data_IF_672716917684
#
_entry.id   IF_672716917684
#
_cell.length_a   1.000
_cell.length_b   1.000
_cell.length_c   1.000
_cell.angle_alpha   90.00
_cell.angle_beta   90.00
_cell.angle_gamma   90.00
#
_symmetry.space_group_name_H-M   'P 1'
#
loop_
_entity.id
_entity.type
_entity.pdbx_description
1 polymer ?
#
# COMPACT_ATOMS: atom_id res chain seq x y z
N UNK A 1 3.64 4.85 27.16
CA UNK A 1 3.70 3.97 26.41
C UNK A 1 3.16 3.16 25.09
N UNK A 2 2.26 3.76 24.45
CA UNK A 2 2.29 3.90 22.92
C UNK A 2 3.77 4.19 22.00
N UNK A 3 4.57 5.32 22.91
CA UNK A 3 5.58 5.89 21.86
C UNK A 3 6.39 4.89 21.81
N UNK A 4 6.46 3.77 22.60
CA UNK A 4 7.52 2.93 23.54
C UNK A 4 7.37 1.83 22.17
N UNK A 5 6.43 1.52 22.23
CA UNK A 5 6.03 0.59 21.70
C UNK A 5 5.74 0.69 19.91
N UNK A 6 5.60 1.98 19.13
CA UNK A 6 5.60 2.46 18.22
C UNK A 6 7.67 2.29 17.66
N UNK A 7 8.20 2.81 18.42
CA UNK A 7 10.07 2.70 18.26
C UNK A 7 9.94 0.81 17.82
N UNK A 8 9.43 0.17 18.91
CA UNK A 8 9.74 -0.79 19.08
C UNK A 8 9.27 -1.98 17.92
N UNK A 9 8.13 -1.58 17.52
CA UNK A 9 7.66 -2.09 15.92
C UNK A 9 7.82 -1.48 14.93
N UNK A 10 8.62 -0.23 14.85
CA UNK A 10 9.80 0.02 13.64
C UNK A 10 11.16 -0.76 13.58
N UNK A 11 11.47 -0.45 14.64
CA UNK A 11 12.94 -1.73 15.09
C UNK A 11 12.45 -3.00 14.70
N UNK A 12 11.32 -3.75 14.89
CA UNK A 12 11.36 -5.18 14.88
C UNK A 12 11.28 -5.28 13.28
N UNK A 13 9.87 -4.27 12.52
CA UNK A 13 9.78 -4.42 11.02
C UNK A 13 11.29 -4.54 10.26
N UNK A 14 12.12 -3.02 10.56
CA UNK A 14 12.97 -3.06 10.02
C UNK A 14 14.12 -4.31 10.00
N UNK A 15 14.46 -5.07 11.23
CA UNK A 15 14.83 -6.52 11.56
C UNK A 15 14.27 -7.29 10.62
N UNK A 16 12.83 -7.83 10.44
CA UNK A 16 12.31 -8.55 9.73
C UNK A 16 12.66 -8.47 8.09
N UNK A 17 12.83 -7.00 7.76
CA UNK A 17 13.08 -6.59 6.88
C UNK A 17 14.20 -7.23 6.00
N UNK A 18 15.34 -7.15 6.52
CA UNK A 18 16.26 -7.41 6.51
C UNK A 18 16.62 -8.77 6.21
N UNK A 19 15.60 -9.50 7.23
CA UNK A 19 15.70 -11.07 7.64
C UNK A 19 15.05 -11.81 6.27
N UNK A 20 14.32 -11.06 5.73
CA UNK A 20 13.15 -11.23 4.22
C UNK A 20 14.19 -10.95 3.17
N UNK A 21 14.81 -10.15 3.11
CA UNK A 21 15.47 -9.60 2.32
C UNK A 21 16.96 -10.30 1.87
N UNK A 22 17.46 -11.38 3.15
CA UNK A 22 18.77 -11.95 3.33
C UNK A 22 18.13 -13.60 2.80
N UNK A 23 17.27 -13.76 2.62
CA UNK A 23 16.57 -15.15 1.70
C UNK A 23 15.78 -15.24 2.85
N UNK A 24 15.18 -14.86 3.92
CA UNK A 24 13.94 -15.58 4.89
C UNK A 24 13.01 -15.35 4.78
N UNK A 25 12.29 -15.54 3.32
CA UNK A 25 10.96 -15.56 2.93
C UNK A 25 9.68 -15.85 4.23
N UNK A 26 10.13 -16.33 5.13
CA UNK A 26 9.24 -16.93 5.99
C UNK A 26 8.57 -16.36 7.27
N UNK A 27 9.94 -15.14 7.22
CA UNK A 27 9.98 -13.60 8.06
C UNK A 27 8.99 -12.84 7.64
N UNK A 28 8.69 -12.89 6.02
CA UNK A 28 7.64 -11.94 5.86
C UNK A 28 6.03 -12.37 6.40
N UNK A 29 5.70 -13.11 6.86
CA UNK A 29 4.52 -13.11 7.48
C UNK A 29 4.45 -12.45 8.66
N UNK A 30 5.61 -11.84 9.22
CA UNK A 30 4.99 -10.76 10.13
C UNK A 30 5.24 -9.32 9.93
N UNK A 31 5.89 -9.16 9.27
CA UNK A 31 5.10 -7.70 7.46
C UNK A 31 3.78 -8.08 7.56
N UNK A 32 3.37 -9.00 7.01
CA UNK A 32 1.88 -9.24 6.80
C UNK A 32 1.02 -8.60 7.85
N UNK A 33 1.46 -9.37 8.97
CA UNK A 33 0.43 -9.43 10.42
C UNK A 33 0.55 -7.72 10.62
N UNK A 34 1.55 -7.10 10.56
CA UNK A 34 1.59 -5.98 10.94
C UNK A 34 1.01 -4.98 10.27
N UNK A 35 0.58 -5.09 8.87
CA UNK A 35 0.07 -4.40 7.80
C UNK A 35 -0.92 -4.85 6.80
N UNK A 36 -1.28 -6.02 7.44
CA UNK A 36 -2.64 -6.24 6.62
C UNK A 36 -3.95 -5.87 6.87
N UNK A 37 -4.14 -5.17 7.95
CA UNK A 37 -5.43 -4.47 8.22
C UNK A 37 -5.54 -2.87 7.76
N UNK A 38 -4.34 -2.62 7.51
CA UNK A 38 -3.81 -1.16 6.82
C UNK A 38 -4.10 -1.34 5.76
N UNK A 39 -3.78 -1.73 4.99
CA UNK A 39 -3.03 -2.32 3.56
C UNK A 39 -4.79 -2.43 2.97
N UNK A 40 -6.22 -3.42 3.86
CA UNK A 40 -6.80 -3.43 3.27
C UNK A 40 -7.59 -2.13 3.37
N UNK A 41 -7.58 -1.82 4.08
CA UNK A 41 -8.53 -0.56 4.62
C UNK A 41 -8.17 0.68 3.69
N UNK A 42 -6.91 0.95 3.52
CA UNK A 42 -6.66 1.53 2.27
C UNK A 42 -7.01 0.70 0.87
N UNK A 43 -6.71 -0.39 0.42
CA UNK A 43 -7.66 -0.80 -0.58
C UNK A 43 -8.53 -0.62 -0.85
N UNK A 44 -9.58 -0.86 0.51
CA UNK A 44 -11.27 -0.38 0.53
C UNK A 44 -11.71 1.23 0.16
N UNK A 45 -10.78 1.91 0.68
CA UNK A 45 -11.01 3.22 0.59
C UNK A 45 -10.76 3.79 -1.03
N UNK A 46 -9.68 3.22 -1.43
CA UNK A 46 -9.74 4.02 -3.41
C UNK A 46 -10.53 3.20 -3.92
N UNK A 47 -11.07 1.16 -3.51
CA UNK A 47 -11.60 0.53 -4.58
C UNK A 47 -13.02 0.63 -4.48
N UNK A 48 -13.50 1.03 -2.96
CA UNK A 48 -14.85 0.62 -3.06
C UNK A 48 -15.24 -0.64 -3.01
N UNK A 49 -15.30 -1.40 -2.86
CA UNK A 49 -15.76 -3.19 -2.56
C UNK A 49 -14.64 -3.48 -2.07
N UNK A 50 -15.35 -4.61 -1.38
CA UNK A 50 -15.12 -5.39 0.08
C UNK A 50 -14.22 -6.48 -0.55
N UNK A 51 -14.87 -6.96 -1.44
CA UNK A 51 -14.21 -8.63 -2.32
C UNK A 51 -13.17 -7.78 -2.97
N UNK A 52 -12.77 -6.66 -3.70
CA UNK A 52 -11.94 -6.26 -4.84
C UNK A 52 -10.58 -5.42 -4.01
N UNK A 53 -10.86 -5.18 -2.44
CA UNK A 53 -10.13 -4.78 -1.56
C UNK A 53 -9.05 -5.84 -0.87
N UNK A 54 -10.25 -7.13 -0.30
CA UNK A 54 -9.21 -8.26 0.02
C UNK A 54 -8.36 -8.57 -1.43
N UNK A 55 -8.68 -9.25 -2.56
CA UNK A 55 -7.73 -9.56 -3.52
C UNK A 55 -6.59 -8.48 -3.88
N UNK A 56 -6.72 -7.27 -3.68
CA UNK A 56 -6.24 -6.24 -4.02
C UNK A 56 -4.86 -6.26 -3.03
N UNK A 57 -5.38 -6.31 -1.38
CA UNK A 57 -4.68 -6.67 -0.47
C UNK A 57 -3.07 -7.64 -0.55
N UNK A 58 -3.75 -8.51 -0.86
CA UNK A 58 -3.21 -9.93 -0.89
C UNK A 58 -1.89 -9.84 -2.06
N UNK A 59 -2.65 -9.30 -3.25
CA UNK A 59 -1.78 -9.02 -4.65
C UNK A 59 -0.73 -8.05 -4.31
N UNK A 60 -0.95 -6.97 -3.25
CA UNK A 60 -0.04 -5.71 -3.07
C UNK A 60 1.03 -6.17 -1.87
N UNK A 61 1.05 -7.87 -1.05
CA UNK A 61 1.94 -8.25 -0.66
C UNK A 61 2.90 -8.86 -1.14
N UNK A 62 1.94 -9.57 -2.16
CA UNK A 62 2.91 -10.31 -3.21
C UNK A 62 3.80 -9.76 -3.55
N UNK A 63 3.49 -8.45 -4.27
CA UNK A 63 4.52 -7.98 -5.17
C UNK A 63 5.26 -6.83 -4.17
N UNK A 64 4.93 -7.02 -2.75
CA UNK A 64 6.12 -6.68 -1.82
C UNK A 64 7.19 -7.76 -1.60
N UNK A 65 6.66 -8.69 -1.28
CA UNK A 65 7.55 -9.88 -1.27
C UNK A 65 8.45 -10.27 -2.60
N UNK A 66 8.00 -10.08 -3.69
CA UNK A 66 8.67 -10.39 -5.35
C UNK A 66 9.72 -9.01 -4.98
N UNK A 67 9.41 -8.01 -4.48
CA UNK A 67 10.30 -6.90 -4.62
C UNK A 67 11.05 -6.62 -3.49
N UNK A 68 10.79 -6.78 -2.37
CA UNK A 68 11.59 -6.54 -1.33
C UNK A 68 13.32 -5.78 -1.04
N UNK A 69 13.91 -7.31 -2.13
CA UNK A 69 15.56 -6.80 -2.36
C UNK A 69 15.64 -5.23 -2.98
N UNK A 70 14.75 -5.07 -3.71
CA UNK A 70 15.61 -3.67 -4.43
C UNK A 70 14.62 -2.78 -2.87
N UNK A 71 13.96 -2.58 -2.19
CA UNK A 71 13.57 -1.85 -1.36
C UNK A 71 15.08 -1.14 -0.02
N UNK A 72 15.40 -0.02 -0.29
CA UNK A 72 16.14 0.68 0.72
C UNK A 72 15.60 1.70 1.28
N UNK A 73 16.22 2.43 2.40
CA UNK A 73 15.33 2.72 3.62
C UNK A 73 15.83 4.16 3.28
N UNK A 74 15.94 4.67 1.80
CA UNK A 74 15.19 6.56 1.25
C UNK A 74 14.39 6.43 2.44
N UNK A 75 12.96 5.99 2.52
CA UNK A 75 12.03 5.67 2.61
C UNK A 75 11.61 4.49 3.92
N UNK A 76 10.48 4.56 4.96
CA UNK A 76 10.39 3.97 5.51
C UNK A 76 9.75 2.48 4.64
N UNK A 77 9.38 1.73 5.36
CA UNK A 77 9.07 0.07 4.41
C UNK A 77 7.52 0.55 4.47
N UNK A 78 7.02 1.02 5.45
CA UNK A 78 5.46 1.31 5.01
C UNK A 78 4.72 2.22 4.15
N UNK A 79 5.49 3.72 3.98
CA UNK A 79 5.65 4.14 3.32
C UNK A 79 5.98 3.46 1.46
N UNK A 80 7.03 2.79 1.56
CA UNK A 80 6.84 2.03 0.26
C UNK A 80 6.11 1.19 -0.14
N UNK A 81 5.33 0.49 1.09
CA UNK A 81 4.22 -0.72 0.77
C UNK A 81 2.97 0.04 0.63
N UNK A 82 2.69 1.26 0.89
CA UNK A 82 1.73 1.63 0.74
C UNK A 82 1.85 2.32 -0.75
N UNK A 83 2.85 2.91 -1.19
CA UNK A 83 3.40 3.28 -2.56
C UNK A 83 2.85 2.10 -3.61
N UNK A 84 3.04 0.79 -2.98
CA UNK A 84 2.42 -0.12 -4.17
C UNK A 84 1.08 -0.69 -3.71
N UNK A 85 0.37 -0.13 -2.73
CA UNK A 85 -0.80 -0.83 -2.70
C UNK A 85 -1.70 0.42 -3.57
N UNK A 86 -1.36 1.66 -3.78
CA UNK A 86 -1.73 2.95 -3.93
C UNK A 86 -1.46 2.37 -6.03
N UNK A 87 -0.39 1.99 -6.42
CA UNK A 87 -0.35 1.84 -8.22
C UNK A 87 -1.00 1.05 -8.44
N UNK A 88 -0.87 -0.07 -7.42
CA UNK A 88 -1.79 -1.76 -7.68
C UNK A 88 -3.44 -1.10 -7.67
N UNK A 89 -4.03 -0.55 -6.78
CA UNK A 89 -5.30 0.08 -7.03
C UNK A 89 -5.61 1.23 -7.81
N UNK A 90 -4.93 2.02 -8.24
CA UNK A 90 -4.82 2.89 -9.20
C UNK A 90 -4.98 2.10 -10.65
N UNK A 91 -4.62 0.94 -10.96
CA UNK A 91 -4.16 0.33 -12.34
C UNK A 91 -5.17 -0.91 -12.27
N UNK A 92 -5.89 -1.37 -11.19
CA UNK A 92 -7.39 -1.66 -11.02
C UNK A 92 -8.29 -1.18 -11.67
N UNK A 93 -8.16 0.22 -10.94
CA UNK A 93 -9.43 1.38 -11.05
C UNK A 93 -9.06 1.54 -13.19
N UNK A 94 -8.10 1.85 -13.31
CA UNK A 94 -7.55 2.08 -14.85
C UNK A 94 -8.55 0.87 -15.26
N UNK A 95 -8.13 0.36 -15.44
CA UNK A 95 -8.94 -1.23 -16.05
C UNK A 95 -10.31 -1.55 -16.01
N UNK A 96 -10.97 -0.92 -15.02
CA UNK A 96 -12.21 -1.39 -14.74
C UNK A 96 -13.17 0.05 -15.60
N UNK A 97 -12.75 1.04 -15.23
CA UNK A 97 -12.94 2.31 -16.02
C UNK A 97 -12.51 2.18 -17.52
N UNK A 98 -11.69 1.49 -18.22
CA UNK A 98 -11.72 1.21 -19.53
C UNK A 98 -12.21 1.14 -20.75
N UNK A 99 -13.42 0.67 -20.74
CA UNK A 99 -14.53 0.59 -21.31
C UNK A 99 -14.97 1.91 -21.20
N UNK A 100 -15.44 2.18 -20.09
CA UNK A 100 -16.26 3.59 -19.56
C UNK A 100 -15.11 5.12 -20.46
N UNK A 101 -14.15 4.81 -20.39
CA UNK A 101 -12.98 5.95 -21.32
C UNK A 101 -13.95 6.10 -22.86
N UNK A 102 -14.04 4.40 -23.07
CA UNK A 102 -13.92 4.63 -24.63
C UNK A 102 -15.31 4.91 -24.57
N UNK A 103 -16.39 5.15 -24.11
CA UNK A 103 -17.87 6.12 -24.31
C UNK A 103 -17.58 7.19 -24.24
N UNK A 104 -16.81 8.22 -23.47
CA UNK A 104 -16.67 9.61 -22.69
C UNK A 104 -15.05 9.90 -22.71
N UNK A 105 -14.94 10.04 -23.54
CA UNK A 105 -13.02 10.98 -23.72
C UNK A 105 -12.84 11.62 -22.60
N UNK A 106 -14.09 12.42 -21.90
CA UNK A 106 -14.76 13.17 -21.14
C UNK A 106 -14.09 13.16 -20.00
N UNK A 107 -13.77 11.83 -19.14
CA UNK A 107 -13.73 11.48 -18.02
C UNK A 107 -12.13 11.21 -17.87
N UNK A 108 -11.41 11.04 -19.05
CA UNK A 108 -9.86 11.10 -19.01
C UNK A 108 -8.76 11.91 -17.94
N UNK A 109 -9.83 13.04 -17.86
CA UNK A 109 -8.91 14.22 -16.91
C UNK A 109 -9.98 14.14 -15.91
N UNK A 110 -10.84 13.57 -15.38
CA UNK A 110 -11.53 13.41 -14.36
C UNK A 110 -10.79 12.27 -12.97
N UNK A 111 -10.19 11.28 -14.40
CA UNK A 111 -9.90 9.98 -13.65
C UNK A 111 -8.37 10.66 -13.29
N UNK A 112 -7.61 11.61 -13.76
CA UNK A 112 -6.47 12.05 -13.35
C UNK A 112 -6.53 13.15 -12.37
N UNK A 113 -7.54 13.89 -12.18
CA UNK A 113 -7.51 14.69 -10.74
C UNK A 113 -8.27 13.12 -9.94
N UNK A 114 -8.83 12.32 -9.76
CA UNK A 114 -9.10 11.76 -8.75
C UNK A 114 -8.02 10.62 -8.36
N UNK A 115 -6.81 10.53 -9.30
CA UNK A 115 -5.61 9.78 -9.16
C UNK A 115 -4.82 10.97 -8.08
N UNK A 116 -4.98 11.94 -8.42
CA UNK A 116 -4.21 13.59 -7.79
C UNK A 116 -4.41 13.54 -6.49
N UNK A 117 -6.07 13.08 -6.45
CA UNK A 117 -6.68 13.70 -5.09
C UNK A 117 -6.16 12.05 -4.11
N UNK A 118 -6.29 11.01 -4.65
CA UNK A 118 -6.23 10.13 -3.34
C UNK A 118 -4.77 10.00 -3.38
N UNK A 119 -3.80 10.01 -4.06
CA UNK A 119 -2.10 10.77 -3.73
C UNK A 119 -2.26 11.75 -2.94
N UNK A 120 -2.95 12.67 -2.62
CA UNK A 120 -2.72 13.77 -1.48
C UNK A 120 -3.40 13.18 0.12
N UNK A 121 -4.45 12.36 -0.49
CA UNK A 121 -5.10 11.20 0.84
C UNK A 121 -4.11 10.47 1.26
N UNK A 122 -3.06 10.01 0.61
CA UNK A 122 -2.45 9.02 1.42
C UNK A 122 -1.28 9.69 2.16
N UNK A 123 -0.49 11.01 1.56
CA UNK A 123 -0.12 11.46 2.36
C UNK A 123 -0.80 12.02 3.52
N UNK A 124 -2.38 12.50 3.57
CA UNK A 124 -2.60 12.54 5.14
C UNK A 124 -3.11 11.71 5.94
N UNK A 125 -3.21 10.19 5.33
CA UNK A 125 -3.55 9.03 5.89
C UNK A 125 -1.66 8.92 6.57
N UNK A 126 -1.01 8.93 5.91
CA UNK A 126 0.49 8.90 6.50
C UNK A 126 1.01 9.51 7.28
N UNK A 127 0.19 11.27 7.75
CA UNK A 127 0.29 12.09 8.64
C UNK A 127 -0.46 11.67 9.94
N UNK A 128 -1.58 11.29 9.76
CA UNK A 128 -2.36 10.80 10.70
C UNK A 128 -1.49 9.80 11.52
N UNK A 129 -0.89 8.83 11.05
CA UNK A 129 -0.08 7.29 10.99
C UNK A 129 0.45 7.98 12.27
N UNK A 130 1.49 9.16 11.90
CA UNK A 130 2.98 9.90 12.65
C UNK A 130 1.87 10.14 13.80
N UNK A 131 0.97 11.00 13.43
CA UNK A 131 0.94 11.75 15.03
C UNK A 131 -0.32 10.56 16.17
N UNK A 132 -0.27 9.47 15.73
CA UNK A 132 -0.62 8.83 16.64
C UNK A 132 0.36 7.44 16.29
#
# INVERSE_FOLDING_TARGET
MTISNKTEETVVIKEVVKQVQAGDTYAYTEIIRCFQKQIYLYCYYLLGNKEEAEDASQDVFIKGLVNIRQFTYSVSFSAWLYKIAHHHCMDLLKKKNKGFRFWTGFKKEQMVEQSYESYHYEDSIHQLYRDH
#
